data_IF_162420837444
#
_entry.id   IF_162420837444
#
_cell.length_a   1.000
_cell.length_b   1.000
_cell.length_c   1.000
_cell.angle_alpha   90.00
_cell.angle_beta   90.00
_cell.angle_gamma   90.00
#
_symmetry.space_group_name_H-M   'P 1'
#
loop_
_entity.id
_entity.type
_entity.pdbx_description
1 polymer ?
2 non-polymer ?
3 non-polymer ?
4 water ?
#
# COMPACT_ATOMS: atom_id res chain seq x y z
N UNK A 1 -13.29 12.57 5.06
CA UNK A 1 -13.41 11.76 3.80
C UNK A 1 -12.34 10.63 3.76
N UNK A 2 -11.18 10.89 4.25
CA UNK A 2 -10.19 9.75 4.54
C UNK A 2 -10.21 9.17 5.96
N UNK A 3 -10.97 9.75 6.88
CA UNK A 3 -10.71 9.59 8.34
C UNK A 3 -10.84 8.17 8.85
N UNK A 4 -11.68 7.31 8.31
CA UNK A 4 -11.75 5.96 8.90
C UNK A 4 -10.50 5.14 8.55
N UNK A 5 -9.69 5.59 7.57
CA UNK A 5 -8.42 4.91 7.25
C UNK A 5 -7.30 5.27 8.22
N UNK A 6 -7.46 6.35 8.99
CA UNK A 6 -6.35 6.85 9.77
C UNK A 6 -6.08 5.95 10.95
N UNK A 7 -4.82 5.80 11.30
CA UNK A 7 -4.41 5.05 12.47
C UNK A 7 -3.30 4.10 12.17
N UNK A 8 -3.08 3.19 13.13
CA UNK A 8 -2.03 2.19 13.06
C UNK A 8 -2.67 0.82 12.81
N UNK A 9 -2.16 0.12 11.82
CA UNK A 9 -2.75 -1.11 11.30
C UNK A 9 -1.66 -2.19 11.25
N UNK A 10 -2.04 -3.43 11.55
CA UNK A 10 -1.12 -4.54 11.58
C UNK A 10 -1.54 -5.60 10.59
N UNK A 11 -0.61 -6.18 9.83
CA UNK A 11 -0.97 -7.23 8.87
C UNK A 11 -1.41 -8.50 9.61
N UNK A 12 -2.57 -9.03 9.19
CA UNK A 12 -3.12 -10.25 9.79
C UNK A 12 -3.49 -11.31 8.77
N UNK A 13 -3.36 -11.05 7.47
CA UNK A 13 -3.64 -12.08 6.45
C UNK A 13 -2.97 -11.59 5.17
N UNK A 14 -2.48 -12.53 4.35
CA UNK A 14 -1.92 -12.16 3.06
C UNK A 14 -2.14 -13.29 2.06
N UNK A 15 -2.64 -12.90 0.89
CA UNK A 15 -2.92 -13.83 -0.20
C UNK A 15 -2.23 -13.33 -1.47
N UNK A 16 -1.41 -14.19 -2.06
CA UNK A 16 -0.78 -13.93 -3.37
C UNK A 16 0.25 -12.81 -3.37
N UNK A 17 0.84 -12.49 -2.20
CA UNK A 17 1.87 -11.46 -2.21
C UNK A 17 3.11 -11.91 -2.98
N UNK A 18 3.46 -13.20 -2.89
CA UNK A 18 4.58 -13.66 -3.69
C UNK A 18 4.33 -13.44 -5.18
N UNK A 19 3.12 -13.75 -5.66
CA UNK A 19 2.79 -13.53 -7.07
C UNK A 19 3.01 -12.06 -7.45
N UNK A 20 2.52 -11.17 -6.60
CA UNK A 20 2.63 -9.74 -6.85
C UNK A 20 4.11 -9.30 -6.91
N UNK A 21 4.88 -9.68 -5.90
CA UNK A 21 6.29 -9.33 -5.89
C UNK A 21 7.02 -9.91 -7.09
N UNK A 22 6.73 -11.17 -7.43
CA UNK A 22 7.39 -11.80 -8.56
C UNK A 22 7.07 -11.04 -9.84
N UNK A 23 5.82 -10.63 -10.01
CA UNK A 23 5.41 -9.87 -11.20
C UNK A 23 6.22 -8.59 -11.35
N UNK A 24 6.53 -7.95 -10.22
CA UNK A 24 7.32 -6.73 -10.18
C UNK A 24 8.84 -7.00 -10.35
N UNK A 25 9.26 -8.26 -10.42
CA UNK A 25 10.69 -8.56 -10.56
C UNK A 25 11.47 -8.62 -9.29
N UNK A 26 10.82 -8.73 -8.15
CA UNK A 26 11.53 -8.85 -6.87
C UNK A 26 12.21 -10.23 -6.83
N UNK A 27 13.47 -10.27 -6.42
CA UNK A 27 14.22 -11.49 -6.37
C UNK A 27 13.79 -12.45 -5.30
N UNK A 28 14.15 -13.74 -5.48
CA UNK A 28 13.61 -14.80 -4.62
C UNK A 28 13.95 -14.60 -3.16
N UNK A 29 15.15 -14.12 -2.84
CA UNK A 29 15.55 -14.03 -1.44
C UNK A 29 14.75 -12.96 -0.73
N UNK A 30 14.51 -11.85 -1.41
CA UNK A 30 13.67 -10.76 -0.89
C UNK A 30 12.24 -11.27 -0.72
N UNK A 31 11.72 -11.97 -1.71
CA UNK A 31 10.34 -12.49 -1.58
C UNK A 31 10.23 -13.38 -0.38
N UNK A 32 11.23 -14.19 -0.21
CA UNK A 32 11.25 -15.14 0.88
C UNK A 32 11.13 -14.41 2.24
N UNK A 33 11.93 -13.37 2.52
CA UNK A 33 11.85 -12.60 3.75
C UNK A 33 10.49 -11.90 3.86
N UNK A 34 10.09 -11.25 2.77
CA UNK A 34 8.81 -10.50 2.76
C UNK A 34 7.62 -11.38 3.04
N UNK A 35 7.66 -12.63 2.64
CA UNK A 35 6.54 -13.56 2.85
C UNK A 35 6.34 -13.88 4.32
N UNK A 36 7.34 -13.61 5.18
CA UNK A 36 7.23 -13.91 6.62
C UNK A 36 7.25 -12.64 7.46
N UNK A 37 7.11 -11.48 6.82
CA UNK A 37 7.11 -10.19 7.50
C UNK A 37 5.64 -9.75 7.66
N UNK A 38 5.35 -9.09 8.80
CA UNK A 38 3.99 -8.57 9.08
C UNK A 38 4.13 -7.07 9.34
N UNK A 39 4.06 -6.26 8.31
CA UNK A 39 4.26 -4.83 8.51
C UNK A 39 3.17 -4.20 9.36
N UNK A 40 3.57 -3.04 9.89
CA UNK A 40 2.67 -2.09 10.49
C UNK A 40 2.53 -0.91 9.53
N UNK A 41 1.30 -0.54 9.20
CA UNK A 41 1.03 0.62 8.36
C UNK A 41 0.40 1.71 9.22
N UNK A 42 0.96 2.91 9.16
CA UNK A 42 0.47 4.06 9.93
C UNK A 42 0.01 5.09 8.92
N UNK A 43 -1.23 5.53 9.03
CA UNK A 43 -1.80 6.54 8.12
C UNK A 43 -2.21 7.72 8.99
N UNK A 44 -1.60 8.88 8.74
CA UNK A 44 -1.84 10.10 9.51
C UNK A 44 -2.18 11.23 8.55
N UNK A 45 -3.00 12.19 9.02
CA UNK A 45 -3.19 13.42 8.23
C UNK A 45 -2.88 14.64 9.08
N UNK A 46 -2.51 15.66 8.33
CA UNK A 46 -2.31 17.02 8.89
C UNK A 46 -2.86 17.95 7.81
N UNK A 47 -4.07 18.44 8.02
CA UNK A 47 -4.74 19.19 6.97
C UNK A 47 -4.89 18.31 5.75
N UNK A 48 -4.44 18.89 4.62
CA UNK A 48 -4.56 18.25 3.31
C UNK A 48 -3.42 17.25 3.05
N UNK A 49 -2.53 17.07 3.96
CA UNK A 49 -1.38 16.18 3.68
C UNK A 49 -1.54 14.89 4.47
N UNK A 50 -1.52 13.75 3.75
CA UNK A 50 -1.47 12.41 4.34
C UNK A 50 -0.02 11.94 4.36
N UNK A 51 0.29 11.19 5.41
CA UNK A 51 1.55 10.49 5.51
C UNK A 51 1.26 9.02 5.79
N UNK A 52 1.85 8.15 5.00
CA UNK A 52 1.63 6.70 5.07
C UNK A 52 2.99 6.06 5.30
N UNK A 53 3.15 5.47 6.48
CA UNK A 53 4.38 4.77 6.89
C UNK A 53 4.13 3.28 6.82
N UNK A 54 5.12 2.52 6.36
CA UNK A 54 5.07 1.07 6.43
C UNK A 54 6.35 0.62 7.12
N UNK A 55 6.21 -0.07 8.25
CA UNK A 55 7.34 -0.45 9.09
C UNK A 55 7.39 -1.95 9.22
N UNK A 56 8.59 -2.51 9.19
CA UNK A 56 8.74 -3.94 9.43
C UNK A 56 10.15 -4.22 9.89
N UNK A 57 10.42 -5.50 10.18
CA UNK A 57 11.77 -5.94 10.47
C UNK A 57 12.68 -5.97 9.27
N UNK A 58 12.15 -5.84 8.07
CA UNK A 58 12.87 -5.94 6.81
C UNK A 58 13.05 -4.61 6.16
N UNK A 59 12.03 -3.94 5.80
CA UNK A 59 12.10 -2.65 5.12
C UNK A 59 11.14 -1.70 5.77
N UNK A 60 11.46 -0.40 5.65
CA UNK A 60 10.58 0.68 6.07
C UNK A 60 10.40 1.61 4.88
N UNK A 61 9.20 2.18 4.76
CA UNK A 61 8.92 3.22 3.79
C UNK A 61 8.08 4.32 4.43
N UNK A 62 8.13 5.50 3.83
CA UNK A 62 7.24 6.59 4.20
C UNK A 62 6.99 7.44 2.96
N UNK A 63 5.73 7.80 2.74
CA UNK A 63 5.34 8.73 1.70
C UNK A 63 4.42 9.80 2.32
N UNK A 64 4.50 11.02 1.79
CA UNK A 64 3.55 12.07 2.10
C UNK A 64 2.99 12.62 0.78
N UNK A 65 1.70 12.93 0.80
CA UNK A 65 1.02 13.34 -0.42
C UNK A 65 -0.24 14.10 -0.08
N UNK A 66 -0.66 14.87 -1.05
CA UNK A 66 -1.98 15.47 -1.06
C UNK A 66 -2.89 14.61 -1.93
N UNK A 67 -4.18 14.25 -1.57
CA UNK A 67 -5.03 13.52 -2.45
C UNK A 67 -5.15 14.27 -3.75
N UNK A 68 -5.07 13.51 -4.85
CA UNK A 68 -5.30 14.05 -6.15
C UNK A 68 -4.17 14.86 -6.74
N UNK A 69 -2.99 14.83 -6.11
CA UNK A 69 -1.82 15.56 -6.60
C UNK A 69 -0.68 14.57 -6.80
N UNK A 70 -0.14 14.51 -8.00
CA UNK A 70 0.93 13.55 -8.29
C UNK A 70 2.15 13.85 -7.43
N UNK A 71 2.88 12.77 -7.08
CA UNK A 71 4.11 12.88 -6.30
C UNK A 71 5.08 11.82 -6.81
N UNK A 72 6.38 12.13 -6.68
CA UNK A 72 7.41 11.15 -6.91
C UNK A 72 7.49 10.19 -5.72
N UNK A 73 7.76 8.91 -6.00
CA UNK A 73 7.87 7.90 -4.96
C UNK A 73 8.99 6.93 -5.37
N UNK A 74 9.72 6.44 -4.36
CA UNK A 74 10.68 5.36 -4.54
C UNK A 74 10.20 4.21 -3.66
N UNK A 75 9.77 3.12 -4.30
CA UNK A 75 9.07 2.07 -3.59
C UNK A 75 10.02 1.20 -2.77
N UNK A 76 9.45 0.30 -1.97
CA UNK A 76 10.25 -0.59 -1.12
C UNK A 76 11.23 -1.43 -1.94
N UNK A 77 10.83 -1.80 -3.16
CA UNK A 77 11.64 -2.56 -4.10
C UNK A 77 12.41 -1.67 -5.06
N UNK A 78 12.53 -0.38 -4.75
CA UNK A 78 13.42 0.57 -5.44
C UNK A 78 12.97 0.93 -6.85
N UNK A 79 11.67 0.86 -7.14
CA UNK A 79 11.16 1.47 -8.36
C UNK A 79 10.96 2.97 -8.12
N UNK A 80 11.35 3.77 -9.10
CA UNK A 80 11.12 5.23 -9.08
C UNK A 80 9.88 5.47 -9.93
N UNK A 81 8.81 5.85 -9.28
CA UNK A 81 7.49 5.89 -9.90
C UNK A 81 6.86 7.29 -9.73
N UNK A 82 5.87 7.55 -10.59
CA UNK A 82 5.00 8.71 -10.48
C UNK A 82 3.72 8.19 -9.87
N UNK A 83 3.28 8.79 -8.76
CA UNK A 83 2.16 8.28 -7.98
C UNK A 83 1.07 9.30 -7.80
N UNK A 84 -0.14 8.78 -7.60
CA UNK A 84 -1.26 9.63 -7.20
C UNK A 84 -2.18 8.79 -6.33
N UNK A 85 -2.73 9.40 -5.31
CA UNK A 85 -3.67 8.74 -4.40
C UNK A 85 -4.96 9.54 -4.41
N UNK A 86 -6.10 8.86 -4.57
CA UNK A 86 -7.42 9.51 -4.62
C UNK A 86 -8.45 8.62 -3.96
N UNK A 87 -9.50 9.23 -3.44
CA UNK A 87 -10.67 8.48 -2.95
C UNK A 87 -11.61 8.23 -4.12
N UNK A 88 -12.02 6.97 -4.22
CA UNK A 88 -12.84 6.51 -5.34
C UNK A 88 -13.80 5.47 -4.77
N UNK A 89 -15.08 5.76 -4.73
CA UNK A 89 -16.02 4.80 -4.17
C UNK A 89 -15.75 4.53 -2.70
N UNK A 90 -15.20 5.50 -2.00
CA UNK A 90 -14.84 5.31 -0.59
C UNK A 90 -13.55 4.54 -0.36
N UNK A 91 -12.87 4.15 -1.42
CA UNK A 91 -11.62 3.43 -1.33
C UNK A 91 -10.47 4.40 -1.57
N UNK A 92 -9.38 4.13 -0.90
CA UNK A 92 -8.20 4.93 -1.06
C UNK A 92 -7.39 4.26 -2.20
N UNK A 93 -7.28 4.85 -3.42
CA UNK A 93 -6.67 4.22 -4.61
C UNK A 93 -5.31 4.90 -4.87
N UNK A 94 -4.26 4.13 -4.78
CA UNK A 94 -2.89 4.58 -5.04
C UNK A 94 -2.44 3.96 -6.37
N UNK A 95 -2.17 4.80 -7.36
CA UNK A 95 -1.71 4.36 -8.68
C UNK A 95 -0.24 4.77 -8.84
N UNK A 96 0.61 3.82 -9.20
CA UNK A 96 2.03 4.06 -9.48
C UNK A 96 2.27 3.78 -10.97
N UNK A 97 3.03 4.67 -11.61
CA UNK A 97 3.38 4.59 -13.03
C UNK A 97 4.90 4.68 -13.20
N UNK A 98 5.46 3.81 -14.02
CA UNK A 98 6.90 3.88 -14.33
C UNK A 98 7.15 3.05 -15.58
N UNK A 99 7.98 3.53 -16.46
CA UNK A 99 8.40 2.75 -17.66
C UNK A 99 7.16 2.31 -18.47
N UNK A 100 6.07 3.05 -18.45
CA UNK A 100 4.84 2.65 -19.13
C UNK A 100 4.01 1.60 -18.40
N UNK A 101 4.52 1.05 -17.32
CA UNK A 101 3.90 0.08 -16.38
C UNK A 101 3.00 0.83 -15.40
N UNK A 102 2.05 0.09 -14.83
CA UNK A 102 1.26 0.62 -13.71
C UNK A 102 1.05 -0.49 -12.69
N UNK A 103 0.86 -0.07 -11.45
CA UNK A 103 0.32 -0.96 -10.44
C UNK A 103 -0.61 -0.14 -9.56
N UNK A 104 -1.67 -0.78 -9.06
CA UNK A 104 -2.61 -0.13 -8.14
C UNK A 104 -2.56 -0.81 -6.79
N UNK A 105 -2.69 0.03 -5.77
CA UNK A 105 -2.75 -0.37 -4.36
C UNK A 105 -4.06 0.24 -3.85
N UNK A 106 -5.08 -0.59 -3.66
CA UNK A 106 -6.42 -0.11 -3.32
C UNK A 106 -6.73 -0.52 -1.89
N UNK A 107 -7.12 0.46 -1.07
CA UNK A 107 -7.46 0.18 0.33
C UNK A 107 -8.95 0.45 0.55
N UNK A 108 -9.57 -0.45 1.27
CA UNK A 108 -10.97 -0.27 1.64
C UNK A 108 -11.21 -0.87 3.00
N UNK A 109 -12.26 -0.42 3.58
CA UNK A 109 -12.65 -0.88 4.92
C UNK A 109 -13.81 -1.83 4.78
N UNK A 110 -13.67 -3.01 5.33
CA UNK A 110 -14.72 -4.05 5.36
C UNK A 110 -14.85 -4.59 6.79
N UNK A 111 -16.07 -4.51 7.45
CA UNK A 111 -16.24 -5.05 8.87
C UNK A 111 -15.14 -4.50 9.85
N UNK A 112 -14.62 -3.26 9.48
CA UNK A 112 -13.57 -2.61 10.39
C UNK A 112 -12.12 -3.00 10.07
N UNK A 113 -11.94 -3.90 9.11
CA UNK A 113 -10.60 -4.31 8.66
C UNK A 113 -10.22 -3.52 7.42
N UNK A 114 -8.94 -3.28 7.28
CA UNK A 114 -8.47 -2.62 6.07
C UNK A 114 -7.97 -3.70 5.11
N UNK A 115 -8.54 -3.67 3.93
CA UNK A 115 -8.20 -4.64 2.89
C UNK A 115 -7.43 -3.88 1.81
N UNK A 116 -6.21 -4.31 1.58
CA UNK A 116 -5.30 -3.76 0.59
C UNK A 116 -5.24 -4.74 -0.59
N UNK A 117 -5.64 -4.29 -1.76
CA UNK A 117 -5.59 -5.10 -2.97
C UNK A 117 -4.51 -4.52 -3.87
N UNK A 118 -3.55 -5.34 -4.23
CA UNK A 118 -2.37 -4.96 -5.00
C UNK A 118 -2.48 -5.66 -6.36
N UNK A 119 -2.46 -4.91 -7.47
CA UNK A 119 -2.59 -5.50 -8.79
C UNK A 119 -1.42 -5.05 -9.66
N UNK A 120 -0.72 -5.98 -10.28
CA UNK A 120 0.29 -5.67 -11.30
C UNK A 120 0.25 -6.80 -12.31
N UNK A 121 0.23 -6.46 -13.58
CA UNK A 121 0.05 -7.51 -14.58
C UNK A 121 -1.24 -8.24 -14.33
N UNK A 122 -1.20 -9.55 -14.26
CA UNK A 122 -2.37 -10.33 -13.91
C UNK A 122 -2.41 -10.66 -12.43
N UNK A 123 -1.36 -10.37 -11.67
CA UNK A 123 -1.26 -10.75 -10.26
C UNK A 123 -2.14 -9.84 -9.41
N UNK A 124 -2.93 -10.48 -8.54
CA UNK A 124 -3.81 -9.78 -7.63
C UNK A 124 -3.58 -10.33 -6.23
N UNK A 125 -3.09 -9.48 -5.35
CA UNK A 125 -2.80 -9.82 -3.96
C UNK A 125 -3.76 -9.10 -3.04
N UNK A 126 -4.21 -9.80 -2.00
CA UNK A 126 -5.10 -9.24 -1.02
C UNK A 126 -4.49 -9.37 0.35
N UNK A 127 -4.24 -8.22 1.03
CA UNK A 127 -3.66 -8.21 2.35
C UNK A 127 -4.63 -7.53 3.30
N UNK A 128 -4.77 -8.13 4.46
CA UNK A 128 -5.73 -7.64 5.44
C UNK A 128 -4.99 -7.12 6.65
N UNK A 129 -5.37 -5.93 7.07
CA UNK A 129 -4.80 -5.27 8.22
C UNK A 129 -5.90 -5.04 9.26
N UNK A 130 -5.52 -5.15 10.53
CA UNK A 130 -6.43 -4.85 11.63
C UNK A 130 -5.87 -3.71 12.46
N UNK A 131 -6.79 -2.91 12.97
CA UNK A 131 -6.45 -1.67 13.64
C UNK A 131 -5.85 -1.98 14.97
N UNK A 132 -4.75 -1.33 15.29
CA UNK A 132 -4.17 -1.21 16.65
C UNK A 132 -4.81 -0.03 17.43
N UNK A 133 -5.06 -0.29 18.70
CA UNK A 133 -5.64 0.70 19.63
C UNK A 133 -4.66 1.83 19.90
X LIG B 1 1.94 -3.69 2.11
X LIG B 1 2.69 -4.16 0.88
X LIG B 1 3.26 -3.19 -0.04
X LIG B 1 4.27 -3.72 -1.00
X LIG B 1 5.09 -2.71 -1.70
X LIG B 1 5.73 -3.10 -2.99
X LIG B 1 6.40 -4.39 -3.20
X LIG B 1 7.57 -4.53 -2.26
X LIG B 1 1.88 -2.48 2.35
X LIG B 1 1.38 -4.59 2.83
X LIG C 1 3.36 -15.86 13.29
X LIG C 1 4.44 -15.13 13.92
X LIG C 1 3.98 -14.20 15.00
X LIG C 1 3.29 -13.13 14.44
X LIG C 1 2.87 -12.21 15.46
X LIG C 1 2.20 -11.01 14.83
X LIG C 1 1.01 -11.33 14.08
X LIG C 1 -0.08 -11.90 14.81
X LIG C 1 -1.21 -12.03 13.87
X LIG C 1 -0.96 -12.97 12.86
X LIG C 1 -2.12 -13.34 12.09
X LIG C 1 -1.75 -14.24 10.94
X LIG C 1 -0.96 -13.49 10.00
X LIG C 1 -0.94 -14.16 8.77
X LIG C 1 -0.15 -13.42 7.76
X LIG C 1 1.21 -13.71 7.90
X LIG C 1 1.99 -13.07 6.91
X LIG C 1 3.43 -13.38 7.09
X LIG C 1 3.65 -14.80 6.84
#
# INVERSE_FOLDING_TARGET
>A
MVDAFLGTWKLVDSKNFDDYMKSLGVGFATRQVASMTKPTTIIEKNGDILTLKTHSTFKNTEISFKLGVEFDETTADDRKVKSIVTLDGGKLVHLQKWDGQETTLVRELIDGKLILTLTHGTAVCTRTYEKEA
>B hetero
1 OCA C1 C2 C3 C4 C5 C6 C7 C8 O1 O2
>C hetero
1 P6G O1 C2 C3 O4 C5 C6 O7 C8 C9 O10 C11 C12 O13 C14 C15 O16 C17 C18 O19
#
